data_IF_395847361641
#
_entry.id   IF_395847361641
#
_cell.length_a   1.000
_cell.length_b   1.000
_cell.length_c   1.000
_cell.angle_alpha   90.00
_cell.angle_beta   90.00
_cell.angle_gamma   90.00
#
_symmetry.space_group_name_H-M   'P 1'
#
loop_
_entity.id
_entity.type
_entity.pdbx_description
1 polymer ?
#
# COMPACT_ATOMS: atom_id res chain seq x y z
N UNK A 1 -25.78 20.32 59.33
CA UNK A 1 -24.94 18.91 58.74
C UNK A 1 -24.23 19.75 57.86
N UNK A 2 -22.74 19.94 58.73
CA UNK A 2 -21.60 20.65 57.41
C UNK A 2 -20.69 19.92 58.52
N UNK A 3 -20.25 18.82 59.33
CA UNK A 3 -19.42 18.38 59.62
C UNK A 3 -18.96 17.00 58.99
N UNK A 4 -19.94 16.42 58.12
CA UNK A 4 -18.97 15.22 58.00
C UNK A 4 -18.98 14.97 56.45
N UNK A 5 -18.70 16.55 55.47
CA UNK A 5 -17.65 16.23 54.75
C UNK A 5 -16.25 16.24 55.04
N UNK A 6 -16.03 16.91 55.73
CA UNK A 6 -14.24 17.11 56.54
C UNK A 6 -13.91 15.89 56.92
N UNK A 7 -14.41 14.87 57.85
CA UNK A 7 -13.86 13.70 58.19
C UNK A 7 -13.50 12.76 57.04
N UNK A 8 -14.69 12.64 56.21
CA UNK A 8 -14.06 11.65 54.86
C UNK A 8 -13.12 11.86 54.31
N UNK A 9 -12.67 13.21 53.59
CA UNK A 9 -11.40 13.62 53.10
C UNK A 9 -10.34 13.39 53.84
N UNK A 10 -10.27 13.69 54.66
CA UNK A 10 -9.42 13.53 56.22
C UNK A 10 -8.91 12.04 56.07
N UNK A 11 -9.70 11.04 56.32
CA UNK A 11 -9.38 9.36 56.23
C UNK A 11 -9.10 9.33 54.88
N UNK A 12 -9.53 9.49 54.01
CA UNK A 12 -9.01 9.31 52.64
C UNK A 12 -7.54 9.60 52.12
N UNK A 13 -6.95 10.53 52.50
CA UNK A 13 -5.84 11.25 52.52
C UNK A 13 -4.97 10.22 53.40
N UNK A 14 -5.19 10.04 54.69
CA UNK A 14 -3.99 9.56 55.81
C UNK A 14 -4.32 7.57 55.16
N UNK A 15 -5.15 7.04 54.19
CA UNK A 15 -5.38 5.53 53.55
C UNK A 15 -4.02 5.76 52.73
N UNK A 16 -4.45 6.68 52.18
CA UNK A 16 -3.68 7.33 50.99
C UNK A 16 -2.22 7.63 50.68
N UNK A 17 -1.68 8.58 52.33
CA UNK A 17 -0.21 8.33 52.72
C UNK A 17 0.11 6.74 52.87
N UNK A 18 -0.49 5.80 53.64
CA UNK A 18 0.12 5.17 54.03
C UNK A 18 0.42 3.95 52.69
N UNK A 19 -0.28 3.56 51.71
CA UNK A 19 -0.49 2.88 51.10
C UNK A 19 0.03 3.60 49.44
N UNK A 20 0.66 5.08 49.24
CA UNK A 20 1.11 5.60 48.19
C UNK A 20 2.54 4.46 47.43
N UNK A 21 3.53 4.55 48.26
CA UNK A 21 4.38 3.54 47.73
C UNK A 21 4.08 2.36 47.34
N UNK A 22 2.93 1.58 47.66
CA UNK A 22 2.24 0.21 46.64
C UNK A 22 1.64 0.92 45.64
N UNK A 23 0.56 1.59 45.92
CA UNK A 23 0.04 2.14 44.34
C UNK A 23 0.68 2.97 42.99
N UNK A 24 2.11 3.34 43.87
CA UNK A 24 2.92 3.59 42.63
C UNK A 24 3.89 2.38 41.74
N UNK A 25 3.91 1.61 42.86
CA UNK A 25 4.69 0.52 42.13
C UNK A 25 3.62 -0.67 41.41
N UNK A 26 2.71 -1.08 41.74
CA UNK A 26 1.75 -1.12 40.94
C UNK A 26 1.24 -0.07 39.37
N UNK A 27 1.53 0.55 39.68
CA UNK A 27 1.55 1.91 38.39
C UNK A 27 2.46 2.02 37.45
N UNK A 28 3.64 1.50 37.93
CA UNK A 28 5.20 1.17 37.07
C UNK A 28 4.85 0.09 36.79
N UNK A 29 4.52 -1.76 37.25
CA UNK A 29 3.79 -2.40 36.75
C UNK A 29 3.11 -2.33 35.48
N UNK A 30 2.11 -1.65 35.58
CA UNK A 30 0.91 -1.37 34.53
C UNK A 30 1.37 -0.90 33.59
N UNK A 31 2.50 0.40 33.56
CA UNK A 31 2.59 1.44 32.70
C UNK A 31 3.80 0.89 32.05
N UNK A 32 4.43 -0.61 32.40
CA UNK A 32 5.47 -0.95 32.03
C UNK A 32 4.69 -1.84 31.00
N UNK A 33 4.00 -3.26 31.36
CA UNK A 33 3.23 -3.97 30.75
C UNK A 33 3.01 -3.28 28.78
N UNK A 34 2.11 -2.13 29.49
CA UNK A 34 1.58 -0.78 28.74
C UNK A 34 2.11 -0.66 27.31
N UNK A 35 3.66 -0.53 27.85
CA UNK A 35 4.53 0.19 27.38
C UNK A 35 4.98 -1.10 26.44
N UNK A 36 5.26 -2.35 26.47
CA UNK A 36 6.30 -3.04 25.93
C UNK A 36 4.78 -3.90 25.31
N UNK A 37 3.61 -3.68 25.53
CA UNK A 37 2.27 -4.03 24.71
C UNK A 37 2.81 -3.28 23.35
N UNK A 38 2.56 -1.76 23.35
CA UNK A 38 2.38 -1.48 22.51
C UNK A 38 3.80 -1.28 21.29
N UNK A 39 4.94 -1.12 22.25
CA UNK A 39 6.22 -1.39 21.47
C UNK A 39 6.08 -2.94 20.70
N UNK A 40 5.28 -3.80 21.14
CA UNK A 40 5.66 -5.02 20.15
C UNK A 40 4.69 -5.16 19.18
N UNK A 41 3.21 -4.21 19.32
CA UNK A 41 2.15 -3.85 18.53
C UNK A 41 3.13 -3.03 16.90
N UNK A 42 4.01 -2.04 18.06
CA UNK A 42 4.34 -1.02 17.05
C UNK A 42 5.02 -1.84 15.53
N UNK A 43 5.71 -2.65 16.12
CA UNK A 43 7.07 -3.55 15.27
C UNK A 43 5.93 -4.76 14.63
N UNK A 44 4.94 -4.88 14.73
CA UNK A 44 4.14 -5.83 14.01
C UNK A 44 3.66 -4.68 12.68
N UNK A 45 3.56 -3.72 13.47
CA UNK A 45 3.15 -2.63 11.87
C UNK A 45 4.48 -2.79 11.23
N UNK A 46 5.02 -2.61 11.53
CA UNK A 46 6.50 -2.14 11.16
C UNK A 46 6.90 -3.19 9.99
N UNK A 47 6.44 -4.36 10.40
CA UNK A 47 6.24 -6.18 9.32
C UNK A 47 5.82 -5.80 8.51
N UNK A 48 4.27 -5.34 8.70
CA UNK A 48 3.39 -5.31 7.95
C UNK A 48 3.71 -4.33 6.90
N UNK A 49 4.06 -3.24 7.64
CA UNK A 49 4.68 -1.91 6.00
C UNK A 49 5.84 -2.50 5.25
N UNK A 50 6.96 -2.94 5.94
CA UNK A 50 7.64 -3.36 5.20
C UNK A 50 7.51 -4.16 4.29
N UNK A 51 6.47 -5.42 4.47
CA UNK A 51 5.86 -6.47 3.41
C UNK A 51 5.05 -5.57 2.47
N UNK A 52 4.47 -4.48 2.68
CA UNK A 52 3.50 -4.17 1.86
C UNK A 52 3.98 -3.18 0.90
N UNK A 53 5.13 -2.64 1.36
CA UNK A 53 5.95 -1.54 0.23
C UNK A 53 6.90 -2.80 -0.57
N UNK A 54 7.24 -3.35 -0.09
CA UNK A 54 8.06 -4.45 -0.87
C UNK A 54 7.09 -5.02 -2.04
N UNK A 55 6.09 -5.88 -1.59
CA UNK A 55 5.10 -6.44 -2.97
C UNK A 55 4.60 -5.26 -3.15
N UNK A 56 4.42 -4.05 -3.00
CA UNK A 56 3.89 -3.21 -3.83
C UNK A 56 4.31 -2.66 -4.70
N UNK A 57 5.84 -2.43 -4.07
CA UNK A 57 7.28 -1.61 -5.55
C UNK A 57 7.18 -3.30 -6.66
N UNK A 58 7.23 -4.13 -6.27
CA UNK A 58 7.02 -5.18 -6.87
C UNK A 58 6.10 -5.12 -7.93
N UNK A 59 5.00 -5.81 -7.24
CA UNK A 59 4.22 -5.11 -8.26
C UNK A 59 3.90 -4.16 -9.45
N UNK A 60 4.06 -2.91 -8.93
CA UNK A 60 4.89 -1.65 -9.62
C UNK A 60 6.14 -1.99 -11.05
N UNK A 61 6.56 -2.27 -10.28
CA UNK A 61 7.90 -2.99 -11.57
C UNK A 61 7.36 -4.07 -12.25
N UNK A 62 6.99 -5.09 -12.11
CA UNK A 62 5.92 -5.93 -12.98
C UNK A 62 4.93 -5.38 -13.61
N UNK A 63 4.21 -4.50 -13.34
CA UNK A 63 3.25 -3.45 -14.08
C UNK A 63 3.88 -3.08 -15.26
N UNK A 64 4.86 -2.04 -14.70
CA UNK A 64 6.11 -1.64 -15.79
C UNK A 64 6.73 -2.07 -16.79
N UNK A 65 7.18 -3.31 -16.35
CA UNK A 65 7.70 -4.21 -17.48
C UNK A 65 6.66 -4.82 -18.44
N UNK A 66 5.42 -4.98 -17.76
CA UNK A 66 4.55 -5.29 -18.91
C UNK A 66 3.63 -4.89 -19.98
N UNK A 67 4.02 -3.67 -19.36
CA UNK A 67 3.63 -2.04 -20.26
C UNK A 67 4.69 -1.91 -21.03
N UNK A 68 6.16 -2.11 -20.97
CA UNK A 68 6.99 -1.91 -21.56
C UNK A 68 7.43 -2.93 -22.39
N UNK A 69 7.02 -4.38 -22.17
CA UNK A 69 6.83 -5.43 -23.29
C UNK A 69 5.51 -5.25 -24.47
N UNK A 70 4.32 -5.44 -23.70
CA UNK A 70 3.40 -4.69 -24.98
C UNK A 70 3.35 -3.59 -25.59
N UNK A 71 4.06 -2.26 -25.34
CA UNK A 71 4.69 -1.35 -25.93
C UNK A 71 5.56 -1.58 -27.02
N UNK A 72 6.71 -2.30 -26.85
CA UNK A 72 7.41 -2.83 -27.40
C UNK A 72 6.78 -3.80 -28.62
N UNK A 73 6.44 -4.54 -28.29
CA UNK A 73 5.47 -5.22 -29.76
C UNK A 73 4.63 -4.36 -30.65
N UNK A 74 3.65 -3.31 -29.48
CA UNK A 74 2.98 -2.56 -30.44
C UNK A 74 3.72 -1.71 -31.37
N UNK A 75 4.81 -0.97 -30.62
CA UNK A 75 5.67 -0.52 -32.00
C UNK A 75 6.10 -1.20 -33.39
N UNK A 76 6.53 -2.57 -32.82
CA UNK A 76 6.91 -3.89 -33.76
C UNK A 76 5.54 -4.13 -35.30
N UNK A 77 4.79 -4.47 -34.47
CA UNK A 77 3.71 -4.73 -35.03
C UNK A 77 2.97 -3.45 -36.24
N UNK A 78 3.11 -2.20 -35.44
CA UNK A 78 2.87 -1.04 -36.19
C UNK A 78 4.03 -0.87 -37.46
N UNK A 79 5.34 -1.03 -37.60
CA UNK A 79 5.93 -1.15 -38.23
C UNK A 79 5.79 -2.72 -39.58
N UNK A 80 5.45 -3.41 -38.74
CA UNK A 80 5.00 -4.74 -39.73
C UNK A 80 3.87 -4.34 -40.46
N UNK A 81 2.81 -3.48 -39.60
CA UNK A 81 1.21 -3.14 -40.79
C UNK A 81 1.83 -2.37 -41.83
N UNK A 82 2.72 -1.32 -41.25
CA UNK A 82 3.38 -0.53 -42.45
C UNK A 82 3.41 -1.36 -43.62
N UNK A 83 4.88 -2.02 -43.14
CA UNK A 83 5.41 -2.73 -44.36
C UNK A 83 3.99 -4.00 -45.51
N UNK A 84 3.46 -4.34 -44.54
CA UNK A 84 2.32 -5.49 -44.65
C UNK A 84 1.35 -4.35 -45.67
N UNK A 85 0.78 -3.15 -45.69
CA UNK A 85 -0.03 -2.34 -46.13
C UNK A 85 0.92 -1.77 -47.67
N UNK A 86 2.14 -1.46 -47.62
CA UNK A 86 3.22 -1.35 -48.69
C UNK A 86 2.86 -1.97 -49.71
N UNK A 87 3.42 -3.62 -49.29
CA UNK A 87 3.15 -4.52 -50.14
C UNK A 87 1.71 -4.76 -50.82
N UNK A 88 0.40 -4.95 -49.74
CA UNK A 88 -0.66 -4.92 -49.94
C UNK A 88 -1.12 -3.84 -51.58
N UNK A 89 -0.52 -2.78 -51.37
CA UNK A 89 -0.93 -1.61 -52.84
C UNK A 89 0.44 -2.14 -54.16
N UNK A 90 1.40 -3.08 -53.72
CA UNK A 90 2.17 -3.55 -54.78
C UNK A 90 1.85 -4.64 -55.17
N UNK A 91 1.07 -5.35 -54.47
CA UNK A 91 -0.30 -6.73 -54.60
C UNK A 91 -1.12 -6.14 -56.47
N UNK A 92 -2.12 -4.84 -56.11
CA UNK A 92 -2.66 -4.50 -56.66
C UNK A 92 -1.85 -3.47 -57.71
N UNK A 93 -0.52 -3.67 -58.39
CA UNK A 93 0.42 -3.40 -59.22
C UNK A 93 0.01 -3.66 -60.99
N UNK A 94 -0.78 -3.19 -61.60
CA UNK A 94 -0.79 -3.47 -63.40
C UNK A 94 0.53 -4.12 -63.73
N UNK A 95 1.42 -4.21 -63.38
CA UNK A 95 2.97 -5.20 -63.69
C UNK A 95 2.90 -6.37 -62.76
N UNK A 96 2.31 -7.76 -63.60
CA UNK A 96 1.99 -8.94 -62.98
C UNK A 96 3.19 -9.66 -62.40
N UNK A 97 4.38 -8.79 -62.91
CA UNK A 97 6.05 -9.22 -62.39
C UNK A 97 5.98 -9.13 -60.79
N UNK A 98 5.68 -7.48 -60.64
CA UNK A 98 5.50 -6.96 -59.47
C UNK A 98 4.75 -7.49 -58.13
N UNK A 99 3.41 -7.29 -59.29
CA UNK A 99 2.49 -7.85 -57.94
C UNK A 99 2.53 -9.44 -57.87
N UNK A 100 3.13 -10.33 -58.05
CA UNK A 100 3.30 -11.69 -57.83
C UNK A 100 4.99 -11.66 -57.28
N UNK A 101 5.94 -10.66 -57.20
CA UNK A 101 6.93 -10.57 -56.33
C UNK A 101 6.23 -10.10 -55.00
N UNK A 102 5.70 -9.30 -54.69
CA UNK A 102 5.15 -9.02 -53.88
C UNK A 102 4.01 -9.83 -52.96
N UNK A 103 2.66 -10.40 -53.88
CA UNK A 103 2.39 -11.74 -52.82
C UNK A 103 3.05 -12.44 -51.98
N UNK A 104 4.08 -12.75 -53.04
CA UNK A 104 5.13 -13.96 -52.13
C UNK A 104 5.64 -12.90 -50.97
N UNK A 105 6.38 -11.76 -50.92
CA UNK A 105 6.86 -11.64 -50.05
C UNK A 105 5.87 -11.31 -48.68
N UNK A 106 4.73 -10.91 -49.23
CA UNK A 106 3.21 -10.43 -48.15
C UNK A 106 3.08 -11.62 -47.20
N UNK A 107 3.30 -13.20 -47.88
CA UNK A 107 2.42 -14.40 -47.63
C UNK A 107 3.67 -14.44 -46.85
N UNK A 108 5.05 -14.51 -47.03
CA UNK A 108 6.17 -15.01 -46.52
C UNK A 108 6.32 -13.92 -44.52
N UNK A 109 6.39 -12.95 -44.94
CA UNK A 109 6.46 -11.75 -43.75
C UNK A 109 5.04 -11.80 -42.86
N UNK A 110 3.95 -12.43 -43.33
CA UNK A 110 2.47 -12.57 -42.55
C UNK A 110 3.26 -13.66 -41.78
N UNK A 111 3.32 -15.32 -42.77
CA UNK A 111 3.31 -16.31 -41.71
C UNK A 111 4.84 -15.95 -40.93
N UNK A 112 5.41 -15.34 -40.99
CA UNK A 112 7.21 -15.49 -39.78
C UNK A 112 6.73 -13.84 -38.80
N UNK A 113 5.76 -13.21 -39.18
CA UNK A 113 6.36 -11.94 -38.08
C UNK A 113 4.55 -11.40 -37.67
N UNK A 114 3.62 -12.01 -38.07
CA UNK A 114 2.50 -11.51 -37.07
C UNK A 114 2.01 -12.19 -36.61
N UNK A 115 2.10 -11.87 -35.32
CA UNK A 115 1.74 -12.80 -34.47
C UNK A 115 -0.31 -13.27 -34.30
N UNK A 116 -0.24 -14.10 -33.61
CA UNK A 116 -1.91 -14.77 -33.77
C UNK A 116 -3.00 -13.79 -33.07
N UNK A 117 -2.41 -12.70 -32.44
CA UNK A 117 -3.69 -11.68 -31.31
C UNK A 117 -3.50 -10.72 -32.52
N UNK A 118 -2.41 -10.41 -33.62
CA UNK A 118 -2.20 -8.99 -34.22
C UNK A 118 -2.83 -9.88 -35.32
N UNK A 119 -2.41 -11.12 -35.72
CA UNK A 119 -3.37 -11.46 -37.59
C UNK A 119 -5.18 -10.94 -36.87
N UNK A 120 -5.56 -11.91 -36.13
CA UNK A 120 -7.06 -11.69 -35.33
C UNK A 120 -7.09 -10.17 -35.97
N UNK A 121 -6.77 -9.18 -35.25
CA UNK A 121 -7.19 -7.62 -35.39
C UNK A 121 -7.10 -7.37 -36.92
N UNK A 122 -5.81 -7.91 -37.70
CA UNK A 122 -6.04 -7.59 -38.94
C UNK A 122 -7.18 -8.13 -39.67
N UNK A 123 -7.53 -9.51 -39.32
CA UNK A 123 -8.98 -10.14 -40.19
C UNK A 123 -10.24 -9.66 -39.68
N UNK A 124 -10.15 -8.67 -38.88
CA UNK A 124 -11.43 -7.80 -37.94
C UNK A 124 -11.26 -6.97 -38.71
N UNK A 125 -9.86 -6.15 -38.99
CA UNK A 125 -10.17 -4.36 -39.14
C UNK A 125 -10.56 -4.60 -40.41
N UNK A 126 -9.63 -5.99 -41.32
CA UNK A 126 -10.42 -6.22 -42.81
C UNK A 126 -11.65 -6.00 -43.08
N UNK A 127 -12.32 -7.30 -42.43
CA UNK A 127 -13.70 -7.24 -42.95
C UNK A 127 -14.77 -6.36 -42.35
N UNK A 128 -14.04 -5.53 -40.93
CA UNK A 128 -15.05 -3.84 -40.84
C UNK A 128 -14.52 -3.24 -42.13
N UNK A 129 -13.49 -2.45 -42.69
CA UNK A 129 -13.22 -1.77 -43.51
C UNK A 129 -13.75 -2.57 -45.21
N UNK A 130 -14.42 -3.71 -45.55
CA UNK A 130 -14.55 -4.22 -46.28
C UNK A 130 -16.46 -3.86 -46.44
N UNK A 131 -16.95 -4.02 -44.96
CA UNK A 131 -18.36 -3.86 -44.67
C UNK A 131 -18.58 -2.19 -44.61
N UNK A 132 -17.92 -1.08 -43.70
CA UNK A 132 -17.80 0.49 -43.83
C UNK A 132 -16.67 1.13 -44.74
N UNK A 133 -16.66 0.83 -46.23
CA UNK A 133 -15.77 1.70 -46.65
C UNK A 133 -15.37 2.70 -46.99
N UNK A 134 -16.80 3.87 -46.00
CA UNK A 134 -16.41 5.37 -46.01
C UNK A 134 -15.20 5.40 -44.33
N UNK A 135 -15.20 4.39 -43.71
CA UNK A 135 -14.38 4.44 -42.48
C UNK A 135 -13.35 3.46 -42.54
N UNK A 136 -12.06 3.91 -42.26
CA UNK A 136 -10.51 2.92 -42.15
C UNK A 136 -10.62 2.93 -40.57
N UNK A 137 -10.37 1.74 -40.32
CA UNK A 137 -10.31 0.67 -38.80
C UNK A 137 -8.93 0.49 -38.99
N UNK A 138 -7.63 0.83 -38.24
CA UNK A 138 -6.48 0.21 -38.25
C UNK A 138 -6.40 -0.88 -37.09
N UNK A 139 -5.73 -2.17 -37.60
CA UNK A 139 -5.65 -3.34 -36.54
C UNK A 139 -5.06 -2.83 -35.41
N UNK A 140 -4.36 -1.96 -35.37
CA UNK A 140 -3.76 -1.93 -34.07
C UNK A 140 -4.40 -0.73 -32.78
N UNK A 141 -5.59 -0.48 -33.03
CA UNK A 141 -6.82 0.16 -32.58
C UNK A 141 -7.60 -0.78 -32.26
N UNK A 142 -7.19 -2.09 -32.36
CA UNK A 142 -8.46 -3.05 -31.63
C UNK A 142 -8.28 -3.44 -30.23
N UNK A 143 -9.60 -3.69 -29.79
CA UNK A 143 -9.85 -3.63 -27.99
C UNK A 143 -8.68 -5.03 -28.02
N UNK A 144 -9.37 -6.11 -28.46
CA UNK A 144 -8.61 -7.21 -28.00
C UNK A 144 -7.47 -7.36 -28.41
N UNK A 145 -7.24 -6.86 -29.04
CA UNK A 145 -5.34 -7.14 -29.45
C UNK A 145 -4.73 -5.85 -28.62
N UNK A 146 -5.56 -4.71 -27.90
CA UNK A 146 -4.71 -3.78 -26.80
C UNK A 146 -4.88 -4.58 -25.37
N UNK A 147 -6.43 -5.13 -25.65
CA UNK A 147 -5.86 -6.10 -23.99
C UNK A 147 -5.17 -7.13 -24.11
N UNK A 148 -4.95 -7.71 -25.19
CA UNK A 148 -3.68 -8.91 -24.80
C UNK A 148 -2.39 -8.07 -24.42
N UNK A 149 -2.18 -6.55 -25.05
CA UNK A 149 -0.79 -6.30 -25.18
C UNK A 149 -0.76 -5.38 -23.73
N UNK A 150 -1.67 -4.71 -22.77
CA UNK A 150 -1.97 -4.57 -21.71
C UNK A 150 -3.38 -4.54 -20.84
N UNK A 151 -3.63 -5.88 -21.26
CA UNK A 151 -4.78 -6.02 -19.91
C UNK A 151 -4.65 -6.48 -18.78
N UNK A 152 -3.39 -6.77 -18.42
CA UNK A 152 -2.59 -7.06 -16.89
C UNK A 152 -2.01 -6.23 -16.38
N UNK A 153 -1.59 -4.95 -16.85
CA UNK A 153 -0.82 -3.61 -16.60
C UNK A 153 -1.87 -2.98 -15.90
N UNK A 154 -3.24 -2.83 -15.82
CA UNK A 154 -4.19 -1.45 -15.32
C UNK A 154 -4.22 -2.55 -14.14
N UNK A 155 -4.71 -3.72 -13.91
CA UNK A 155 -4.84 -4.90 -12.57
C UNK A 155 -3.62 -4.36 -11.72
N UNK A 156 -2.57 -4.82 -12.30
CA UNK A 156 -1.19 -5.37 -11.33
C UNK A 156 -0.95 -3.99 -10.77
N UNK A 157 -1.26 -2.61 -11.74
CA UNK A 157 -0.82 -1.45 -11.21
C UNK A 157 -1.64 -0.64 -10.03
N UNK A 158 -3.14 -1.26 -10.27
CA UNK A 158 -4.11 -0.94 -9.36
C UNK A 158 -4.12 -1.33 -8.41
N UNK A 159 -3.54 -2.82 -8.21
CA UNK A 159 -3.32 -3.85 -6.84
C UNK A 159 -2.09 -3.11 -6.09
N UNK A 160 -0.68 -2.52 -7.06
CA UNK A 160 0.28 -2.21 -6.16
C UNK A 160 0.25 -0.73 -5.62
N UNK A 161 -0.82 0.28 -6.17
CA UNK A 161 -1.46 1.23 -5.71
C UNK A 161 -1.59 0.89 -3.96
N UNK A 162 -2.93 -0.30 -4.32
CA UNK A 162 -4.28 -0.50 -3.05
C UNK A 162 -2.98 -1.06 -2.06
N UNK A 163 -1.47 -1.87 -2.44
CA UNK A 163 -0.43 -2.19 -1.45
C UNK A 163 0.24 -1.27 -0.81
N UNK A 164 0.75 -0.65 -1.38
CA UNK A 164 1.38 0.69 -0.94
C UNK A 164 0.61 1.36 0.05
N UNK A 165 -0.54 1.73 -0.28
CA UNK A 165 -1.35 2.67 0.49
C UNK A 165 -2.15 1.94 1.98
N UNK A 166 -2.21 0.50 1.90
CA UNK A 166 -2.15 -0.41 3.07
C UNK A 166 -0.77 -0.35 3.88
N UNK A 167 0.27 -0.37 3.21
CA UNK A 167 1.45 -0.03 3.88
C UNK A 167 1.54 1.22 4.38
N UNK A 168 1.71 2.48 4.11
CA UNK A 168 1.41 3.82 4.61
C UNK A 168 0.18 3.97 5.76
N UNK A 169 -0.83 3.52 5.89
CA UNK A 169 -1.72 2.75 6.56
C UNK A 169 -1.27 2.05 8.19
N UNK A 170 -0.44 1.00 7.56
CA UNK A 170 0.71 0.18 8.68
C UNK A 170 1.60 1.00 9.32
N UNK A 171 2.56 1.70 8.59
CA UNK A 171 3.56 3.03 9.24
C UNK A 171 2.61 3.90 9.83
N UNK A 172 1.50 4.29 9.67
CA UNK A 172 0.82 5.26 10.64
C UNK A 172 0.19 4.65 12.05
N UNK A 173 0.29 3.54 11.83
CA UNK A 173 -0.73 3.00 13.16
C UNK A 173 0.73 2.59 13.59
N UNK A 174 1.44 2.35 13.37
CA UNK A 174 3.19 1.51 13.73
C UNK A 174 4.17 2.78 14.47
N UNK A 175 3.62 4.24 13.85
CA UNK A 175 4.36 5.57 14.55
C UNK A 175 3.39 5.92 15.74
N UNK A 176 2.09 5.91 15.60
CA UNK A 176 1.33 6.25 16.63
C UNK A 176 1.51 5.15 18.20
N UNK A 177 1.75 4.10 17.59
CA UNK A 177 2.11 3.16 19.31
C UNK A 177 3.56 3.38 19.13
N UNK A 178 4.70 3.72 18.71
CA UNK A 178 5.89 4.41 18.78
C UNK A 178 5.93 5.77 19.94
N UNK A 179 5.05 6.48 19.23
CA UNK A 179 4.28 7.68 20.05
C UNK A 179 3.84 7.19 21.36
N UNK A 180 2.96 6.22 21.93
CA UNK A 180 2.47 6.00 22.37
C UNK A 180 3.71 5.56 23.62
N UNK A 181 4.75 4.40 23.46
CA UNK A 181 5.55 3.76 24.00
C UNK A 181 6.22 4.90 24.46
N UNK A 182 6.86 6.56 23.66
CA UNK A 182 7.92 6.96 24.01
C UNK A 182 7.63 8.49 25.29
N UNK A 183 5.98 8.31 25.55
CA UNK A 183 4.82 8.76 25.77
C UNK A 183 4.89 8.35 27.50
N UNK A 184 4.56 6.73 27.30
CA UNK A 184 4.63 6.07 28.42
C UNK A 184 6.09 5.73 29.10
N UNK A 185 7.09 5.62 28.65
CA UNK A 185 8.63 6.10 29.07
C UNK A 185 9.00 6.89 29.96
N UNK A 186 8.02 8.47 29.79
CA UNK A 186 8.01 9.96 30.20
C UNK A 186 7.29 9.61 31.40
N UNK A 187 6.02 8.66 31.25
CA UNK A 187 5.27 8.00 33.01
C UNK A 187 6.26 7.64 33.93
N UNK A 188 6.63 6.07 32.93
CA UNK A 188 7.43 5.58 34.03
C UNK A 188 8.84 6.15 34.84
N UNK A 189 9.51 7.48 34.10
CA UNK A 189 10.48 8.05 34.50
C UNK A 189 10.32 9.13 36.13
N UNK A 190 8.96 9.45 35.44
CA UNK A 190 7.91 10.12 36.72
C UNK A 190 7.34 9.46 37.71
N UNK A 191 7.20 8.35 37.61
CA UNK A 191 6.58 7.44 38.72
C UNK A 191 8.11 6.94 39.33
N UNK A 192 8.93 6.69 38.84
CA UNK A 192 10.32 6.31 39.17
C UNK A 192 11.02 7.35 40.20
N UNK A 193 10.86 8.79 39.64
CA UNK A 193 11.18 9.54 40.67
C UNK A 193 10.31 9.32 41.83
N UNK A 194 9.18 9.74 41.59
CA UNK A 194 7.87 9.40 42.81
C UNK A 194 7.68 8.73 43.41
N UNK A 195 8.28 7.43 43.02
CA UNK A 195 8.66 6.28 44.16
C UNK A 195 9.75 6.39 45.03
N UNK A 196 10.56 7.30 45.00
CA UNK A 196 11.89 7.19 45.93
C UNK A 196 11.72 8.79 46.93
N UNK A 197 10.91 9.47 46.35
CA UNK A 197 10.45 11.06 46.80
C UNK A 197 10.22 10.88 48.54
N UNK A 198 10.99 11.47 49.50
CA UNK A 198 10.24 11.28 50.34
C UNK A 198 8.85 12.24 51.04
N UNK A 199 9.34 13.14 50.22
CA UNK A 199 8.32 14.69 50.32
C UNK A 199 6.68 14.30 50.02
N UNK A 200 5.97 13.74 50.85
CA UNK A 200 4.45 13.36 50.01
C UNK A 200 3.62 14.53 48.89
N UNK A 201 3.82 15.30 49.32
CA UNK A 201 2.82 16.47 48.24
C UNK A 201 3.77 16.28 46.89
N UNK A 202 4.88 16.00 46.85
CA UNK A 202 5.93 15.77 45.69
C UNK A 202 5.96 14.74 44.89
N UNK A 203 5.95 14.00 45.47
CA UNK A 203 5.11 12.27 45.68
C UNK A 203 3.93 11.96 44.77
N UNK A 204 2.75 12.93 45.32
CA UNK A 204 1.27 13.18 44.96
C UNK A 204 1.33 13.96 43.56
N UNK A 205 2.28 15.25 43.51
CA UNK A 205 2.21 16.10 42.31
C UNK A 205 2.75 15.79 40.87
N UNK A 206 4.14 14.71 41.54
CA UNK A 206 5.00 13.84 40.09
C UNK A 206 4.20 12.41 40.01
N UNK A 207 3.47 11.66 40.84
CA UNK A 207 2.71 10.48 40.51
C UNK A 207 1.54 11.10 39.60
N UNK A 208 0.57 12.22 40.01
CA UNK A 208 -0.13 12.66 39.45
C UNK A 208 -0.43 12.93 38.06
N UNK A 209 0.61 13.84 37.55
CA UNK A 209 1.33 13.85 36.28
C UNK A 209 1.43 12.89 35.63
N UNK A 210 2.20 12.07 36.11
CA UNK A 210 2.71 10.73 35.07
C UNK A 210 1.53 9.90 34.96
N UNK A 211 0.37 9.58 35.91
CA UNK A 211 -0.68 8.85 35.61
C UNK A 211 -1.83 10.00 34.44
N UNK A 212 -1.92 11.21 34.02
CA UNK A 212 -2.41 12.10 33.45
C UNK A 212 -1.13 11.97 32.37
N UNK A 213 -0.24 11.36 32.02
CA UNK A 213 0.76 11.31 30.79
C UNK A 213 0.41 9.82 30.16
N UNK A 214 0.04 9.22 31.03
CA UNK A 214 -0.27 7.52 30.92
C UNK A 214 -1.61 7.53 30.39
N UNK A 215 -2.42 8.02 31.40
CA UNK A 215 -3.79 8.16 30.55
C UNK A 215 -3.54 8.57 28.73
N UNK A 216 -3.15 9.67 28.31
CA UNK A 216 -3.17 10.59 27.31
C UNK A 216 -2.10 9.69 26.19
N UNK A 217 -1.26 8.55 26.94
CA UNK A 217 -0.73 7.65 26.06
C UNK A 217 -1.81 6.50 25.81
N UNK A 218 -2.08 5.74 26.42
CA UNK A 218 -3.61 4.83 26.24
C UNK A 218 -4.57 5.50 25.97
N UNK A 219 -5.13 6.55 25.35
CA UNK A 219 -5.78 6.94 24.63
C UNK A 219 -4.96 6.95 22.80
N UNK A 220 -4.00 7.12 22.51
CA UNK A 220 -2.85 7.53 21.71
C UNK A 220 -3.21 5.67 21.04
N UNK A 221 -2.52 4.93 21.97
CA UNK A 221 -2.55 3.78 21.88
C UNK A 221 -3.93 2.96 21.41
N UNK A 222 -4.82 3.11 21.82
CA UNK A 222 -6.35 2.69 21.98
C UNK A 222 -6.98 2.94 20.72
N UNK A 223 -6.52 3.95 19.82
CA UNK A 223 -6.78 4.46 18.66
C UNK A 223 -6.31 3.44 17.59
N UNK A 224 -5.57 3.05 17.53
CA UNK A 224 -4.84 2.16 16.93
C UNK A 224 -5.28 0.76 16.77
N UNK A 225 -5.92 -0.19 15.69
CA UNK A 225 -6.55 -1.32 15.77
C UNK A 225 -5.20 -2.37 16.10
N UNK A 226 -5.65 -3.29 17.36
CA UNK A 226 -4.72 -4.21 17.81
C UNK A 226 -4.73 -5.42 16.49
N UNK A 227 -3.08 -5.75 16.32
CA UNK A 227 -3.10 -7.07 15.00
C UNK A 227 -3.20 -8.45 16.13
N UNK A 228 -3.53 -9.36 15.18
CA UNK A 228 -3.74 -10.57 15.68
C UNK A 228 -2.28 -11.38 16.65
N UNK A 229 -2.32 -12.00 17.50
CA UNK A 229 -0.93 -12.65 17.87
C UNK A 229 -0.23 -13.61 17.38
N UNK A 230 -1.57 -14.14 16.47
CA UNK A 230 -1.49 -15.37 15.60
C UNK A 230 -2.59 -15.74 14.40
#
# INVERSE_FOLDING_TARGET
MSSDATIEGRQGLSFLRKHTEIIIAILLGVVSIATAYSSFQSSLYGGQQAQNYTVGTNLATEAESIYLEGNQQYVQDSQLWETLTGLRLDIANPDTSIAHAAQIKYDTIYFQSVSDAFGAAIERADAENEANPDFYVSPTDDTDYQATLFGDYADKKDLAVKTIAAGDQANANGDRLTLATVIMAVSLFLLGIAAVVSAFRIKLIMGGTAVVIFLLAVVVAAGVPPLPLF
#
